data_IF_115407975891
#
_entry.id   IF_115407975891
#
_cell.length_a   1.000
_cell.length_b   1.000
_cell.length_c   1.000
_cell.angle_alpha   90.00
_cell.angle_beta   90.00
_cell.angle_gamma   90.00
#
_symmetry.space_group_name_H-M   'P 1'
#
loop_
_entity.id
_entity.type
_entity.pdbx_description
1 polymer ?
#
# COMPACT_ATOMS: atom_id res chain seq x y z
N UNK A 1 -17.45 -9.43 -14.78
CA UNK A 1 -16.43 -8.22 -16.29
C UNK A 1 -16.67 -6.81 -15.94
N UNK A 2 -16.04 -6.23 -14.68
CA UNK A 2 -15.57 -5.12 -13.77
C UNK A 2 -15.12 -4.09 -14.58
N UNK A 3 -15.59 -3.24 -15.65
CA UNK A 3 -14.91 -2.73 -16.68
C UNK A 3 -14.44 -1.30 -15.54
N UNK A 4 -13.17 -1.65 -15.13
CA UNK A 4 -12.22 -0.24 -14.58
C UNK A 4 -12.60 0.99 -15.61
N UNK A 5 -12.88 2.34 -14.97
CA UNK A 5 -12.96 3.58 -15.87
C UNK A 5 -11.32 3.51 -16.37
N UNK A 6 -11.68 3.88 -17.50
CA UNK A 6 -10.54 5.04 -17.99
C UNK A 6 -10.28 6.08 -17.49
N UNK A 7 -9.44 6.64 -16.40
CA UNK A 7 -9.25 7.64 -16.04
C UNK A 7 -7.57 7.86 -15.68
N UNK A 8 -6.82 8.74 -16.59
CA UNK A 8 -6.06 8.80 -16.32
C UNK A 8 -4.89 8.02 -15.73
N UNK A 9 -4.06 7.54 -16.63
CA UNK A 9 -3.05 6.77 -16.70
C UNK A 9 -1.48 7.26 -16.13
N UNK A 10 -1.74 6.98 -14.60
CA UNK A 10 -0.18 7.20 -14.14
C UNK A 10 0.90 5.72 -14.73
N UNK A 11 1.68 6.59 -15.75
CA UNK A 11 2.41 5.38 -16.59
C UNK A 11 3.28 4.59 -15.02
N UNK A 12 3.24 3.16 -14.93
CA UNK A 12 3.81 2.80 -14.07
C UNK A 12 5.22 1.72 -15.10
N UNK A 13 6.38 2.26 -14.70
CA UNK A 13 7.44 1.94 -15.88
C UNK A 13 8.44 1.24 -14.83
N UNK A 14 8.63 0.17 -14.88
CA UNK A 14 9.69 -0.45 -14.15
C UNK A 14 11.14 -0.08 -14.20
N UNK A 15 11.23 -0.28 -13.43
CA UNK A 15 13.08 0.19 -13.38
C UNK A 15 13.99 -0.81 -12.91
N UNK A 16 15.07 -1.20 -13.67
CA UNK A 16 15.90 -2.56 -13.95
C UNK A 16 16.20 -2.95 -12.18
N UNK A 17 16.33 -4.04 -12.16
CA UNK A 17 16.32 -4.35 -10.78
C UNK A 17 17.83 -4.45 -10.42
N UNK A 18 18.16 -3.90 -8.53
CA UNK A 18 19.12 -4.34 -8.33
C UNK A 18 18.92 -5.30 -7.04
N UNK A 19 19.83 -6.10 -7.36
CA UNK A 19 20.42 -7.64 -5.96
C UNK A 19 19.04 -7.75 -4.80
N UNK A 20 18.76 -8.69 -5.10
CA UNK A 20 18.56 -9.99 -4.34
C UNK A 20 17.35 -9.37 -2.79
N UNK A 21 16.02 -9.10 -2.52
CA UNK A 21 15.45 -8.75 -1.41
C UNK A 21 14.49 -8.13 -1.54
N UNK A 22 14.70 -6.54 -1.66
CA UNK A 22 13.74 -5.71 -2.14
C UNK A 22 12.88 -6.08 -3.44
N UNK A 23 11.15 -5.95 -3.62
CA UNK A 23 10.76 -5.90 -4.65
C UNK A 23 11.40 -4.49 -5.42
N UNK A 24 11.57 -5.01 -6.91
CA UNK A 24 11.83 -3.34 -7.51
C UNK A 24 10.94 -1.81 -7.44
N UNK A 25 11.94 -1.25 -6.89
CA UNK A 25 11.08 0.50 -7.14
C UNK A 25 10.62 0.19 -8.52
N UNK A 26 9.17 0.92 -7.89
CA UNK A 26 8.59 0.97 -9.14
C UNK A 26 8.48 2.69 -9.25
N UNK A 27 9.01 3.09 -10.32
CA UNK A 27 8.60 4.62 -10.47
C UNK A 27 7.01 4.81 -10.59
N UNK A 28 6.52 5.89 -10.15
CA UNK A 28 5.43 6.29 -9.88
C UNK A 28 5.66 7.80 -10.23
N UNK A 29 4.58 8.20 -11.79
CA UNK A 29 4.54 9.53 -12.15
C UNK A 29 3.01 10.07 -11.52
N UNK A 30 3.18 11.19 -10.89
CA UNK A 30 1.98 12.03 -10.57
C UNK A 30 1.65 12.83 -11.72
N UNK A 31 0.13 13.34 -11.42
CA UNK A 31 -0.38 14.19 -12.33
C UNK A 31 0.45 15.13 -12.69
N UNK A 32 1.09 16.35 -11.99
CA UNK A 32 1.99 17.37 -12.03
C UNK A 32 3.24 16.65 -12.64
N UNK A 33 3.72 15.82 -12.84
CA UNK A 33 4.81 15.07 -14.04
C UNK A 33 6.22 14.81 -12.94
N UNK A 34 5.59 14.88 -11.42
CA UNK A 34 6.46 14.69 -10.42
C UNK A 34 6.86 13.44 -10.08
N UNK A 35 8.22 12.52 -10.17
CA UNK A 35 8.43 11.36 -10.31
C UNK A 35 9.05 10.97 -8.83
N UNK A 36 8.37 9.83 -8.54
CA UNK A 36 8.57 8.64 -7.06
C UNK A 36 8.97 7.34 -7.81
N UNK A 37 10.14 7.10 -6.40
CA UNK A 37 10.51 5.61 -6.72
C UNK A 37 9.42 5.21 -5.18
N UNK A 38 8.85 4.08 -5.92
CA UNK A 38 7.93 3.59 -4.13
C UNK A 38 8.46 1.34 -4.49
N UNK A 39 8.95 1.43 -3.42
CA UNK A 39 9.52 0.38 -2.83
C UNK A 39 8.99 -0.27 -1.64
N UNK A 40 9.35 -1.96 -1.28
CA UNK A 40 8.99 -2.14 -0.44
C UNK A 40 9.88 -1.47 0.71
N UNK A 41 9.45 -1.62 1.83
CA UNK A 41 10.62 -1.37 3.68
C UNK A 41 10.90 -2.33 4.15
N UNK A 42 11.82 -2.01 4.53
CA UNK A 42 13.01 -2.71 5.49
C UNK A 42 13.24 -2.00 6.85
N UNK A 43 13.82 -3.07 7.66
CA UNK A 43 13.95 -1.95 9.36
C UNK A 43 15.13 -0.82 8.86
N UNK A 44 15.51 -1.23 8.29
CA UNK A 44 16.93 0.17 7.65
C UNK A 44 16.11 1.59 7.63
N UNK A 45 14.81 1.68 7.02
CA UNK A 45 14.15 2.76 6.76
C UNK A 45 13.44 3.10 8.05
N UNK A 46 13.84 2.84 9.36
CA UNK A 46 13.30 3.20 10.87
C UNK A 46 13.47 5.05 10.52
N UNK A 47 14.56 5.57 10.61
CA UNK A 47 14.94 6.61 10.26
C UNK A 47 14.25 7.17 9.48
N UNK A 48 14.00 7.23 8.11
CA UNK A 48 13.37 8.21 6.81
C UNK A 48 11.98 7.70 7.88
N UNK A 49 11.36 7.18 7.98
CA UNK A 49 9.89 6.95 8.34
C UNK A 49 9.65 7.44 9.72
N UNK A 50 10.67 7.35 10.73
CA UNK A 50 10.42 8.69 11.82
C UNK A 50 10.40 9.94 11.58
N UNK A 51 11.72 10.70 10.31
CA UNK A 51 11.11 11.85 9.94
C UNK A 51 10.34 12.54 9.18
N UNK A 52 9.23 11.24 8.46
CA UNK A 52 8.43 11.53 7.98
C UNK A 52 7.13 11.21 9.09
N UNK A 53 7.36 10.73 10.23
CA UNK A 53 6.12 10.85 11.08
C UNK A 53 6.26 12.62 11.76
N UNK A 54 7.84 13.19 12.10
CA UNK A 54 7.68 13.93 12.45
C UNK A 54 7.42 15.33 11.92
N UNK A 55 7.43 15.24 10.61
CA UNK A 55 7.23 16.12 8.90
C UNK A 55 5.76 16.16 9.25
N UNK A 56 4.53 15.16 9.41
CA UNK A 56 3.73 15.21 9.27
C UNK A 56 2.94 15.82 10.62
N UNK A 57 1.87 16.71 9.93
CA UNK A 57 1.01 17.63 10.91
C UNK A 57 0.16 16.45 12.01
N UNK A 58 -0.12 17.02 13.30
CA UNK A 58 -1.10 16.34 14.05
C UNK A 58 -2.60 15.84 13.39
N UNK A 59 -2.70 16.70 12.59
CA UNK A 59 -3.87 16.45 11.78
C UNK A 59 -3.72 15.29 10.97
N UNK A 60 -2.63 14.80 10.41
CA UNK A 60 -2.25 13.95 9.09
C UNK A 60 -1.80 12.53 9.97
N UNK A 61 -1.67 12.65 11.06
CA UNK A 61 -1.11 11.41 12.24
C UNK A 61 -2.61 11.03 12.84
N UNK A 62 -2.97 11.93 13.09
CA UNK A 62 -4.26 11.75 13.62
C UNK A 62 -5.25 10.75 12.91
N UNK A 63 -5.08 11.39 11.35
CA UNK A 63 -5.99 10.76 10.28
C UNK A 63 -5.77 9.28 10.60
N UNK A 64 -4.59 9.33 10.51
CA UNK A 64 -3.51 7.48 9.98
C UNK A 64 -3.70 6.55 11.54
N UNK A 65 -3.82 6.99 12.48
CA UNK A 65 -3.88 6.54 13.72
C UNK A 65 -5.05 6.45 14.58
N UNK A 66 -5.93 7.09 14.16
CA UNK A 66 -7.42 7.22 14.90
C UNK A 66 -7.36 8.20 16.53
N UNK A 67 -6.44 8.72 16.44
CA UNK A 67 -6.49 9.53 18.22
C UNK A 67 -5.07 9.16 19.14
N UNK A 68 -4.20 8.48 18.49
CA UNK A 68 -2.50 8.27 18.88
C UNK A 68 -1.84 9.02 18.50
N UNK A 69 -1.68 10.84 19.49
CA UNK A 69 -0.72 11.83 19.34
C UNK A 69 0.60 11.14 19.93
N UNK A 70 0.52 10.30 20.14
CA UNK A 70 1.78 9.48 20.75
C UNK A 70 2.99 9.91 19.60
N UNK A 71 4.14 9.76 20.44
CA UNK A 71 5.32 9.75 19.78
C UNK A 71 5.37 8.19 19.66
N UNK A 72 5.72 8.22 17.93
CA UNK A 72 5.71 6.47 17.63
C UNK A 72 7.20 5.92 18.49
N UNK A 73 6.53 5.07 19.65
CA UNK A 73 7.84 4.52 19.93
C UNK A 73 8.06 3.43 18.42
N UNK A 74 9.74 3.62 18.34
CA UNK A 74 10.91 3.03 17.56
C UNK A 74 10.82 1.47 17.11
N UNK A 75 9.83 1.12 18.53
CA UNK A 75 9.57 -0.45 18.35
C UNK A 75 7.99 -0.60 17.63
N UNK A 76 7.67 0.41 17.36
CA UNK A 76 5.84 0.76 16.88
C UNK A 76 5.97 0.59 15.81
N UNK A 77 7.16 1.33 15.10
CA UNK A 77 7.56 1.63 13.62
C UNK A 77 8.29 0.53 13.20
N UNK A 78 9.15 -0.03 13.55
CA UNK A 78 10.04 -1.55 13.38
C UNK A 78 9.01 -2.41 12.65
N UNK A 79 7.91 -2.55 13.61
CA UNK A 79 6.47 -3.94 13.43
C UNK A 79 5.82 -3.38 12.35
N UNK A 80 5.52 -2.05 11.30
CA UNK A 80 4.59 -1.53 10.61
C UNK A 80 5.76 -1.79 9.58
N UNK A 81 6.91 -1.13 9.62
CA UNK A 81 7.84 -1.44 8.71
C UNK A 81 8.27 -2.44 8.25
N UNK A 82 8.33 -3.89 8.81
CA UNK A 82 8.03 -5.37 8.20
C UNK A 82 7.17 -5.81 9.09
N UNK A 83 5.84 -5.71 8.38
CA UNK A 83 4.88 -6.61 8.99
C UNK A 83 4.93 -8.46 8.67
N UNK A 84 4.31 -9.28 9.32
CA UNK A 84 4.72 -10.29 9.30
C UNK A 84 3.48 -10.80 8.82
N UNK A 85 2.42 -10.58 7.93
CA UNK A 85 1.28 -10.88 6.81
C UNK A 85 1.10 -9.24 6.31
N UNK A 86 1.55 -9.21 4.74
CA UNK A 86 1.66 -8.07 4.51
C UNK A 86 2.21 -7.40 3.75
N UNK A 87 2.60 -5.72 3.31
CA UNK A 87 3.81 -5.23 2.78
C UNK A 87 3.60 -3.67 3.78
N UNK A 88 5.04 -3.12 3.40
CA UNK A 88 4.50 -1.41 3.74
C UNK A 88 5.52 -1.31 2.69
N UNK A 89 4.87 0.17 2.34
CA UNK A 89 5.42 0.61 0.41
C UNK A 89 5.77 2.17 1.42
N UNK A 90 7.04 2.33 0.50
CA UNK A 90 7.65 3.76 1.09
C UNK A 90 7.47 4.51 -0.38
N UNK A 91 7.65 5.52 -0.11
CA UNK A 91 7.66 6.57 -1.38
C UNK A 91 8.57 7.91 -1.88
N UNK A 92 9.80 7.82 -2.55
CA UNK A 92 10.87 8.58 -1.98
C UNK A 92 10.95 9.85 -3.70
N UNK A 93 11.31 10.78 -3.63
CA UNK A 93 11.70 11.21 -4.52
C UNK A 93 12.57 10.94 -5.44
N UNK A 94 12.35 10.95 -6.98
CA UNK A 94 13.80 10.24 -7.67
C UNK A 94 14.31 11.62 -7.95
N UNK A 95 15.96 11.22 -8.30
CA UNK A 95 17.13 12.51 -8.36
C UNK A 95 17.84 12.32 -6.79
N UNK A 96 17.33 11.55 -5.92
CA UNK A 96 18.35 11.33 -4.53
C UNK A 96 18.87 9.79 -4.52
N UNK A 97 20.28 9.77 -3.96
CA UNK A 97 21.04 8.78 -3.86
C UNK A 97 19.81 7.67 -2.86
N UNK A 98 19.66 6.66 -3.01
CA UNK A 98 18.83 5.73 -2.43
C UNK A 98 18.86 5.55 -0.93
N UNK A 99 19.64 6.48 -0.07
CA UNK A 99 20.30 6.36 1.54
C UNK A 99 19.96 7.56 2.12
N UNK A 100 19.81 8.91 0.30
CA UNK A 100 19.65 9.96 1.30
C UNK A 100 18.01 10.89 0.75
N UNK A 101 17.22 10.14 -0.15
CA UNK A 101 16.56 10.09 -0.52
C UNK A 101 15.04 10.48 0.42
N UNK A 102 14.02 11.37 1.19
CA UNK A 102 13.41 11.67 1.97
C UNK A 102 12.23 10.69 1.92
N UNK A 103 11.36 9.97 2.46
CA UNK A 103 10.21 9.12 2.72
C UNK A 103 9.43 10.68 2.80
N UNK A 104 8.80 10.80 1.94
CA UNK A 104 7.28 11.55 1.67
C UNK A 104 5.98 10.65 1.81
N UNK A 105 5.79 9.60 2.23
CA UNK A 105 4.69 8.54 2.45
C UNK A 105 5.61 6.83 2.62
N UNK A 106 4.47 7.00 3.46
CA UNK A 106 4.15 5.30 3.79
C UNK A 106 2.61 4.84 3.46
N UNK A 107 2.63 3.69 2.75
CA UNK A 107 1.54 3.08 2.90
C UNK A 107 1.48 1.32 3.64
N UNK A 108 0.89 0.75 4.21
CA UNK A 108 0.30 -0.30 4.85
C UNK A 108 -0.36 -1.05 4.41
N UNK A 109 -0.31 -2.48 3.99
CA UNK A 109 -0.96 -3.69 3.72
C UNK A 109 -0.68 -4.32 5.06
N UNK A 110 -1.66 -4.78 5.91
CA UNK A 110 -1.58 -5.69 6.64
C UNK A 110 -2.90 -7.13 6.74
N UNK A 111 -2.15 -7.96 7.15
CA UNK A 111 -3.35 -9.04 6.77
C UNK A 111 -3.47 -9.65 7.97
N UNK A 112 -5.15 -10.03 8.29
CA UNK A 112 -5.63 -10.40 9.00
C UNK A 112 -6.89 -11.65 8.64
N UNK A 113 -6.34 -12.64 8.74
CA UNK A 113 -6.99 -13.64 8.54
C UNK A 113 -7.77 -13.68 6.60
N UNK A 114 -8.69 -13.96 6.23
CA UNK A 114 -8.61 -13.86 4.73
C UNK A 114 -8.51 -12.34 3.87
N UNK A 115 -8.31 -11.51 5.03
CA UNK A 115 -8.79 -9.67 4.57
C UNK A 115 -7.54 -9.24 5.35
N UNK A 116 -7.31 -8.19 4.46
CA UNK A 116 -6.09 -6.92 4.88
C UNK A 116 -7.04 -5.84 5.07
N UNK A 117 -5.93 -4.95 6.16
CA UNK A 117 -6.22 -3.52 6.62
C UNK A 117 -4.95 -2.55 5.53
N UNK A 118 -5.85 -1.56 4.79
CA UNK A 118 -5.32 -0.53 4.21
C UNK A 118 -5.01 0.61 4.93
N UNK A 119 -3.44 1.16 5.14
CA UNK A 119 -3.87 2.67 6.12
C UNK A 119 -2.33 3.27 4.82
N UNK A 120 -2.75 4.68 5.13
CA UNK A 120 -1.64 5.60 4.47
C UNK A 120 -1.79 6.67 5.41
N UNK A 121 -0.06 7.36 5.07
CA UNK A 121 0.25 8.19 5.68
C UNK A 121 1.56 9.19 4.52
N UNK A 122 0.93 10.32 3.81
CA UNK A 122 1.32 11.10 3.04
C UNK A 122 1.69 12.67 4.21
N UNK A 123 3.02 12.61 3.50
CA UNK A 123 3.78 14.17 4.01
C UNK A 123 2.72 15.61 3.68
N UNK A 124 2.65 16.72 4.29
CA UNK A 124 1.18 17.43 4.13
C UNK A 124 1.81 17.83 3.13
N UNK A 125 2.56 17.98 2.64
CA UNK A 125 2.91 19.15 1.32
C UNK A 125 2.98 18.02 0.02
N UNK A 126 2.86 16.86 -0.08
CA UNK A 126 3.11 15.51 -0.86
C UNK A 126 1.37 15.37 -1.23
N UNK A 127 0.68 15.88 -0.21
CA UNK A 127 -0.98 15.71 -0.37
C UNK A 127 -1.86 16.42 -1.40
N UNK A 128 -3.16 15.83 -2.28
CA UNK A 128 -3.60 16.42 -2.86
C UNK A 128 -2.63 16.38 -4.47
N UNK A 129 -1.50 15.58 -4.51
CA UNK A 129 -0.96 15.58 -5.57
C UNK A 129 -1.29 14.01 -6.64
N UNK A 130 -2.28 13.42 -6.03
CA UNK A 130 -2.41 11.76 -6.80
C UNK A 130 -1.84 10.76 -6.09
N UNK A 131 -0.58 11.45 -4.86
CA UNK A 131 -0.17 10.11 -4.45
C UNK A 131 -0.51 8.97 -3.87
N UNK A 132 -1.32 9.92 -2.64
CA UNK A 132 -2.50 9.21 -1.96
C UNK A 132 -3.49 7.81 -2.74
N UNK A 133 -3.73 7.93 -3.89
CA UNK A 133 -4.50 7.35 -4.76
C UNK A 133 -3.93 6.55 -5.46
N UNK A 134 -2.51 6.81 -5.89
CA UNK A 134 -1.63 5.56 -6.55
C UNK A 134 -0.94 4.67 -5.59
N UNK A 135 -0.79 5.05 -4.22
CA UNK A 135 -0.38 4.22 -3.02
C UNK A 135 -1.44 3.35 -2.95
N UNK A 136 -2.73 3.70 -3.15
CA UNK A 136 -3.50 2.79 -2.53
C UNK A 136 -4.09 1.90 -3.71
N UNK A 137 -3.89 2.47 -4.72
CA UNK A 137 -4.22 1.52 -5.53
C UNK A 137 -2.92 0.37 -5.97
N UNK A 138 -1.90 0.74 -5.61
CA UNK A 138 -0.66 0.05 -4.88
C UNK A 138 -1.06 -1.33 -4.21
N UNK A 139 -1.60 -1.26 -3.06
CA UNK A 139 -1.92 -2.06 -1.83
C UNK A 139 -2.98 -2.55 -2.03
N UNK A 140 -3.85 -2.29 -2.88
CA UNK A 140 -5.21 -2.92 -3.86
C UNK A 140 -4.46 -4.08 -4.51
N UNK A 141 -3.72 -3.80 -5.51
CA UNK A 141 -2.65 -5.21 -6.28
C UNK A 141 -2.40 -5.92 -5.56
N UNK A 142 -1.43 -5.20 -4.38
CA UNK A 142 -0.15 -6.04 -3.33
C UNK A 142 -1.48 -6.97 -2.89
N UNK A 143 -2.91 -6.94 -2.44
CA UNK A 143 -3.79 -8.06 -1.60
C UNK A 143 -4.39 -8.48 -2.54
N UNK A 144 -4.62 -8.22 -3.79
CA UNK A 144 -4.88 -9.28 -4.67
C UNK A 144 -4.12 -10.67 -5.12
N UNK A 145 -2.49 -10.10 -5.35
CA UNK A 145 -0.92 -10.65 -5.21
C UNK A 145 -0.93 -11.85 -4.36
N UNK A 146 -1.56 -11.39 -3.26
CA UNK A 146 -1.55 -11.76 -2.14
C UNK A 146 -2.67 -13.22 -1.52
N UNK A 147 -3.47 -12.95 -2.61
CA UNK A 147 -4.67 -14.13 -2.38
C UNK A 147 -6.04 -13.17 -1.02
N UNK A 148 -5.96 -11.75 -0.67
CA UNK A 148 -6.83 -11.62 0.30
C UNK A 148 -7.76 -11.51 -0.38
N UNK A 149 -8.93 -11.69 0.22
CA UNK A 149 -10.51 -11.81 0.09
C UNK A 149 -11.34 -10.44 0.01
N UNK A 150 -10.62 -9.12 0.81
CA UNK A 150 -11.34 -8.36 0.91
C UNK A 150 -10.05 -7.28 1.56
N UNK A 151 -10.44 -5.99 1.18
CA UNK A 151 -9.74 -4.59 1.68
C UNK A 151 -10.39 -3.93 2.89
N UNK A 152 -9.67 -3.76 4.23
CA UNK A 152 -10.52 -2.93 4.87
C UNK A 152 -9.87 -1.60 5.04
N UNK A 153 -10.28 -0.57 5.26
CA UNK A 153 -10.29 0.91 5.41
C UNK A 153 -10.70 1.70 6.82
N UNK A 154 -10.11 1.77 7.57
CA UNK A 154 -10.38 2.53 8.80
C UNK A 154 -10.54 3.90 8.18
N UNK A 155 -11.50 4.59 8.15
CA UNK A 155 -11.22 6.27 7.89
C UNK A 155 -12.28 6.64 8.64
N UNK A 156 -11.45 7.96 9.08
CA UNK A 156 -12.36 9.43 10.34
C UNK A 156 -13.50 9.87 9.09
N UNK A 157 -14.54 10.08 9.45
CA UNK A 157 -15.93 10.56 8.96
C UNK A 157 -15.45 11.83 8.03
N UNK A 158 -14.73 12.22 8.96
CA UNK A 158 -13.90 13.40 8.67
C UNK A 158 -13.39 13.75 7.24
N UNK A 159 -12.69 12.89 7.13
CA UNK A 159 -11.32 12.17 6.23
C UNK A 159 -12.05 12.51 4.64
N UNK A 160 -12.80 13.53 4.58
CA UNK A 160 -12.98 13.39 2.75
C UNK A 160 -12.55 13.23 1.77
N UNK A 161 -11.29 13.80 2.10
CA UNK A 161 -10.61 13.11 0.72
C UNK A 161 -9.95 11.51 0.58
N UNK A 162 -9.88 11.03 1.65
CA UNK A 162 -9.80 10.09 1.89
C UNK A 162 -11.02 8.96 1.20
N UNK A 163 -12.27 9.27 1.92
CA UNK A 163 -13.49 9.05 1.40
C UNK A 163 -13.86 8.97 -0.20
N UNK A 164 -13.40 10.20 -0.87
CA UNK A 164 -13.26 10.41 -2.04
C UNK A 164 -12.87 9.24 -3.19
N UNK A 165 -11.09 9.07 -2.53
CA UNK A 165 -10.04 8.25 -3.11
C UNK A 165 -10.86 7.08 -2.99
N UNK A 166 -11.11 6.19 -2.18
CA UNK A 166 -12.13 4.89 -2.08
C UNK A 166 -13.13 4.54 -2.93
N UNK A 167 -13.92 5.67 -2.92
CA UNK A 167 -14.78 6.15 -3.81
C UNK A 167 -14.94 5.66 -5.69
N UNK A 168 -13.54 6.11 -5.27
CA UNK A 168 -13.48 6.71 -6.88
C UNK A 168 -12.64 5.06 -7.12
N UNK A 169 -12.04 4.23 -6.52
CA UNK A 169 -10.91 3.38 -6.90
C UNK A 169 -11.40 2.02 -6.60
N UNK A 170 -12.88 2.07 -5.72
CA UNK A 170 -13.54 1.10 -5.78
C UNK A 170 -15.08 1.07 -5.07
N UNK A 171 -16.14 0.50 -5.11
CA UNK A 171 -17.41 0.26 -4.68
C UNK A 171 -17.69 -1.04 -3.34
N UNK A 172 -17.20 -0.20 -2.14
CA UNK A 172 -17.11 -1.05 -0.95
C UNK A 172 -18.25 -1.88 -0.61
N UNK A 173 -18.17 -3.33 -0.27
CA UNK A 173 -19.64 -3.99 -0.32
C UNK A 173 -20.01 -4.19 0.89
N UNK A 174 -19.15 -2.95 2.55
CA UNK A 174 -19.90 -2.67 3.27
C UNK A 174 -19.31 -1.41 4.06
N UNK A 175 -20.18 -0.66 4.95
CA UNK A 175 -19.77 -0.17 5.35
C UNK A 175 -20.98 -0.06 6.43
N UNK A 176 -19.13 0.19 7.54
CA UNK A 176 -19.98 0.26 8.96
C UNK A 176 -19.34 1.60 10.05
N UNK A 177 -20.19 1.65 10.56
CA UNK A 177 -19.36 3.50 11.20
C UNK A 177 -20.03 3.12 13.09
N UNK A 178 -18.97 3.29 13.69
CA UNK A 178 -18.89 3.81 14.79
C UNK A 178 -18.33 4.68 15.75
N UNK A 179 -18.84 5.46 15.69
CA UNK A 179 -18.67 7.10 16.31
C UNK A 179 -18.75 7.97 14.80
N UNK A 180 -17.27 8.15 15.31
CA UNK A 180 -16.37 9.34 14.04
C UNK A 180 -15.66 7.98 13.31
N UNK A 181 -15.19 6.88 13.52
CA UNK A 181 -15.00 6.09 12.00
C UNK A 181 -15.89 5.65 11.49
N UNK A 182 -15.41 5.57 10.13
CA UNK A 182 -16.03 4.34 9.16
C UNK A 182 -15.21 3.64 8.58
N UNK A 183 -15.55 1.92 8.77
CA UNK A 183 -15.06 1.21 8.37
C UNK A 183 -15.81 0.51 7.01
N UNK A 184 -14.63 1.12 5.62
CA UNK A 184 -15.13 0.48 4.15
C UNK A 184 -14.25 -1.21 3.87
N UNK A 185 -15.51 -1.75 3.56
CA UNK A 185 -14.61 -3.03 2.72
C UNK A 185 -14.74 -3.15 1.19
N UNK A 186 -13.61 -3.02 0.72
CA UNK A 186 -13.63 -3.55 -0.78
C UNK A 186 -13.30 -4.74 -0.96
N UNK A 187 -14.06 -5.08 -1.85
CA UNK A 187 -13.69 -6.74 -2.13
C UNK A 187 -12.88 -6.81 -2.97
N UNK A 188 -12.26 -7.87 -2.96
CA UNK A 188 -11.28 -8.01 -3.59
C UNK A 188 -11.17 -8.64 -5.08
N UNK A 189 -11.34 -8.98 -6.04
CA UNK A 189 -11.25 -10.20 -7.29
C UNK A 189 -10.03 -10.93 -7.17
N UNK A 190 -10.23 -12.26 -6.77
CA UNK A 190 -9.01 -13.31 -6.02
C UNK A 190 -8.19 -13.28 -7.62
N UNK A 191 -7.33 -12.93 -7.68
CA UNK A 191 -6.22 -13.42 -9.03
C UNK A 191 -6.74 -14.80 -9.02
N UNK A 192 -6.94 -15.23 -9.95
CA UNK A 192 -7.08 -17.13 -10.48
C UNK A 192 -6.09 -17.61 -10.04
N UNK A 193 -6.41 -18.67 -9.30
CA UNK A 193 -5.07 -19.50 -8.67
C UNK A 193 -3.98 -20.00 -9.23
N UNK A 194 -3.44 -19.79 -8.55
CA UNK A 194 -1.58 -20.26 -9.91
C UNK A 194 -1.95 -21.75 -10.01
N UNK A 195 -2.56 -22.31 -11.21
CA UNK A 195 -2.35 -23.73 -11.54
C UNK A 195 -1.41 -23.98 -11.37
N UNK A 196 -1.07 -24.77 -9.92
CA UNK A 196 0.20 -24.82 -9.48
C UNK A 196 1.19 -25.96 -10.76
N UNK A 197 2.43 -25.74 -10.84
CA UNK A 197 3.85 -25.78 -11.56
C UNK A 197 3.06 -27.86 -11.65
N UNK A 198 2.46 -28.68 -12.64
CA UNK A 198 2.31 -29.67 -12.33
C UNK A 198 3.14 -30.60 -11.99
N UNK A 199 2.42 -31.45 -11.24
CA UNK A 199 3.35 -32.99 -10.88
C UNK A 199 3.38 -33.56 -12.14
N UNK A 200 4.67 -34.15 -12.48
CA UNK A 200 5.07 -34.98 -13.16
C UNK A 200 3.90 -36.13 -12.92
N UNK A 201 3.33 -36.70 -14.14
CA UNK A 201 2.89 -37.81 -13.90
C UNK A 201 3.74 -38.81 -14.47
N UNK A 202 3.65 -39.72 -13.57
CA UNK A 202 4.86 -41.26 -13.16
C UNK A 202 4.19 -42.03 -14.62
N UNK A 203 4.55 -41.99 -15.84
CA UNK A 203 4.65 -43.05 -16.64
C UNK A 203 5.42 -44.39 -16.20
N UNK A 204 4.64 -45.20 -15.94
CA UNK A 204 4.47 -46.19 -15.69
C UNK A 204 4.75 -47.19 -17.24
N UNK A 205 6.03 -48.12 -17.23
CA UNK A 205 6.23 -48.77 -18.27
C UNK A 205 5.70 -49.65 -18.10
N UNK A 206 4.90 -50.63 -19.57
CA UNK A 206 4.39 -52.00 -19.57
C UNK A 206 5.73 -52.62 -19.39
N UNK A 207 5.31 -53.62 -18.51
CA UNK A 207 6.49 -54.59 -18.30
C UNK A 207 5.61 -56.20 -19.28
N UNK A 208 6.61 -56.79 -20.00
CA UNK A 208 6.56 -58.14 -20.65
C UNK A 208 7.10 -59.14 -20.05
#
# INVERSE_FOLDING_TARGET
>A
MTRWGRQTLVEERAIRPAARGCADPVALRLPDGTELGVRSATGDDLPGVADLHERCSARSRNRRYHGGSARFAPARLRRLLEPARGVTLLANPTGFSPLAAPVVAMANLLGEGDTAEAALLVRDDWQRRGLGSALLRRLVWQAEQRGYAALDLHIQAENRPMMRTVGRLARPSAVNRDGSLVTLTVPLTAALPRIGAGHPLGLSAPTR
#
